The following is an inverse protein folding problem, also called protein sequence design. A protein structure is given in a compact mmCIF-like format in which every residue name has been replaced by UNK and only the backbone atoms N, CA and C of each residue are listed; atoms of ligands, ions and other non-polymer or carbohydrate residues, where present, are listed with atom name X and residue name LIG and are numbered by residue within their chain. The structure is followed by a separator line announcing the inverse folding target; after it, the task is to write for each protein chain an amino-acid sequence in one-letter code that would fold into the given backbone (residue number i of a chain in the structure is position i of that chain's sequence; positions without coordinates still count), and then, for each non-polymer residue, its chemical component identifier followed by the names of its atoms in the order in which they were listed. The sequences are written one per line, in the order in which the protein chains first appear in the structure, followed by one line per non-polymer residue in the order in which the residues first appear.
data_IF_783545450911
#
_entry.id   IF_783545450911
#
_cell.length_a   1.000
_cell.length_b   1.000
_cell.length_c   1.000
_cell.angle_alpha   90.00
_cell.angle_beta   90.00
_cell.angle_gamma   90.00
#
_symmetry.space_group_name_H-M   'P 1'
#
loop_
_entity.id
_entity.type
_entity.pdbx_description
1 polymer ?
#
# COMPACT_ATOMS: atom_id res chain seq x y z
N UNK A 1 17.04 -38.60 2.56
CA UNK A 1 16.06 -37.78 3.20
C UNK A 1 16.90 -36.42 3.98
N UNK A 2 16.00 -35.06 3.33
CA UNK A 2 16.51 -34.26 3.94
C UNK A 2 16.31 -33.87 5.52
N UNK A 3 17.02 -33.74 6.26
CA UNK A 3 16.70 -33.75 8.23
C UNK A 3 16.71 -31.96 7.77
N UNK A 4 15.43 -31.57 8.44
CA UNK A 4 14.81 -30.53 8.40
C UNK A 4 15.79 -29.79 9.86
N UNK A 5 17.00 -29.17 9.02
CA UNK A 5 17.47 -28.63 10.48
C UNK A 5 16.71 -27.44 11.22
N UNK A 6 16.99 -27.58 12.40
CA UNK A 6 15.96 -26.46 13.40
C UNK A 6 16.28 -25.15 13.02
N UNK A 7 15.31 -24.21 12.71
CA UNK A 7 15.49 -22.80 12.57
C UNK A 7 16.48 -22.24 13.96
N UNK A 8 16.54 -23.36 15.07
CA UNK A 8 16.73 -23.00 16.40
C UNK A 8 18.90 -22.78 16.22
N UNK A 9 19.05 -23.72 15.28
CA UNK A 9 20.52 -24.01 15.00
C UNK A 9 21.06 -23.37 14.02
N UNK A 10 20.30 -22.11 13.71
CA UNK A 10 21.39 -21.21 12.37
C UNK A 10 22.41 -20.95 13.04
N UNK A 11 23.67 -20.64 12.43
CA UNK A 11 24.51 -19.77 12.75
C UNK A 11 24.43 -18.41 12.70
N UNK A 12 25.45 -17.44 13.42
CA UNK A 12 25.20 -15.80 12.91
C UNK A 12 25.60 -15.70 11.73
N UNK A 13 26.48 -16.28 10.96
CA UNK A 13 26.61 -15.78 9.17
C UNK A 13 25.02 -16.34 8.66
N UNK A 14 24.47 -17.69 8.69
CA UNK A 14 23.49 -17.34 8.15
C UNK A 14 22.82 -16.81 8.74
N UNK A 15 22.22 -16.18 10.06
CA UNK A 15 21.44 -15.37 10.44
C UNK A 15 21.27 -13.58 9.70
N UNK A 16 23.18 -13.27 9.74
CA UNK A 16 22.99 -12.51 8.92
C UNK A 16 23.01 -12.01 7.41
N UNK A 17 23.20 -13.63 6.62
CA UNK A 17 22.83 -13.47 5.46
C UNK A 17 21.00 -13.06 4.94
N UNK A 18 20.47 -13.93 6.07
CA UNK A 18 19.24 -13.57 5.97
C UNK A 18 18.53 -12.08 5.70
N UNK A 19 20.04 -11.20 6.37
CA UNK A 19 18.94 -9.71 6.88
C UNK A 19 18.12 -9.09 6.08
N UNK A 20 18.77 -9.13 4.46
CA UNK A 20 18.28 -8.53 3.11
C UNK A 20 16.93 -9.22 2.93
N UNK A 21 16.15 -10.80 2.96
CA UNK A 21 15.39 -11.21 2.26
C UNK A 21 13.85 -10.71 3.47
N UNK A 22 14.63 -10.79 4.67
CA UNK A 22 14.01 -10.36 6.00
C UNK A 22 13.69 -9.14 5.83
N UNK A 23 14.46 -7.93 5.27
CA UNK A 23 13.88 -6.22 5.44
C UNK A 23 13.13 -6.24 3.82
N UNK A 24 13.29 -7.10 2.71
CA UNK A 24 12.39 -6.75 1.99
C UNK A 24 11.25 -7.55 1.80
N UNK A 25 10.74 -8.37 2.81
CA UNK A 25 9.44 -9.11 2.99
C UNK A 25 8.88 -8.55 4.29
N UNK A 26 9.66 -7.81 4.70
CA UNK A 26 8.61 -6.96 6.38
C UNK A 26 7.67 -6.15 5.28
N UNK A 27 7.99 -5.44 4.37
CA UNK A 27 6.93 -4.56 4.03
C UNK A 27 7.44 -4.35 2.29
N UNK A 28 6.46 -3.53 1.67
CA UNK A 28 6.79 -3.55 0.18
C UNK A 28 7.40 -1.83 0.05
N UNK A 29 8.36 -1.88 -1.12
CA UNK A 29 9.33 -0.63 -1.19
C UNK A 29 8.13 1.06 -1.05
N UNK A 30 7.23 0.54 -1.69
CA UNK A 30 6.36 1.70 -1.77
C UNK A 30 5.46 2.30 -0.13
N UNK A 31 5.44 1.30 0.29
CA UNK A 31 4.83 1.52 1.82
C UNK A 31 5.60 2.07 2.92
N UNK A 32 7.04 2.55 2.09
CA UNK A 32 8.00 2.98 3.44
C UNK A 32 8.51 4.38 2.76
N UNK A 33 7.52 5.08 2.05
CA UNK A 33 7.05 6.51 1.77
C UNK A 33 6.30 7.15 1.73
N UNK A 34 5.90 8.39 1.71
CA UNK A 34 4.67 8.62 1.66
C UNK A 34 3.71 8.76 -0.11
N UNK A 35 2.38 8.60 0.62
CA UNK A 35 1.58 8.61 -0.62
C UNK A 35 0.85 9.51 -1.31
N UNK A 36 1.39 11.51 -0.29
CA UNK A 36 0.98 12.42 -0.99
C UNK A 36 1.16 12.99 -2.15
N UNK A 37 0.58 13.25 -2.97
CA UNK A 37 0.85 13.52 -4.51
C UNK A 37 1.81 15.02 -3.94
N UNK A 38 2.22 15.56 -2.71
CA UNK A 38 2.65 16.84 -2.82
C UNK A 38 4.21 16.34 -2.26
N UNK A 39 4.04 15.38 -1.94
CA UNK A 39 5.62 15.04 -2.17
C UNK A 39 6.55 14.60 -2.81
N UNK A 40 5.85 14.40 -4.45
CA UNK A 40 6.63 13.86 -5.23
C UNK A 40 6.05 15.14 -6.49
N UNK A 41 5.46 16.06 -6.32
CA UNK A 41 5.02 17.12 -7.87
C UNK A 41 5.10 18.74 -6.96
N UNK A 42 5.98 19.46 -7.31
CA UNK A 42 5.96 21.28 -6.62
C UNK A 42 4.21 21.18 -6.70
N UNK A 43 3.87 22.04 -6.04
CA UNK A 43 2.70 22.95 -5.50
C UNK A 43 1.96 23.19 -7.21
N UNK A 44 2.93 23.90 -8.11
CA UNK A 44 2.95 24.46 -9.33
C UNK A 44 2.59 22.98 -10.44
N UNK A 45 2.98 22.42 -9.93
CA UNK A 45 2.93 20.47 -11.02
C UNK A 45 1.73 20.25 -10.61
N UNK A 46 1.45 19.81 -9.53
CA UNK A 46 -0.29 19.33 -9.09
C UNK A 46 -1.36 20.21 -9.06
N UNK A 47 -1.30 21.75 -9.16
CA UNK A 47 -1.94 22.74 -9.72
C UNK A 47 -2.22 22.61 -11.12
N UNK A 48 -0.83 22.70 -11.72
CA UNK A 48 -1.20 22.16 -13.58
C UNK A 48 -1.61 20.86 -13.59
N UNK A 49 -1.16 19.93 -13.11
CA UNK A 49 -2.30 18.82 -13.28
C UNK A 49 -3.83 18.54 -12.96
N UNK A 50 -4.22 19.08 -11.94
CA UNK A 50 -5.69 19.14 -11.73
C UNK A 50 -6.35 19.99 -12.67
N UNK A 51 -5.56 21.58 -13.08
CA UNK A 51 -5.91 22.19 -14.32
C UNK A 51 -6.44 21.44 -15.25
N UNK A 52 -5.36 20.42 -16.16
CA UNK A 52 -5.16 19.34 -17.37
C UNK A 52 -6.59 18.61 -17.20
N UNK A 53 -6.94 18.13 -15.88
CA UNK A 53 -7.34 16.74 -15.49
C UNK A 53 -8.63 17.61 -16.02
N UNK A 54 -9.07 18.71 -15.16
CA UNK A 54 -10.08 19.59 -15.29
C UNK A 54 -11.08 19.92 -16.59
N UNK A 55 -9.57 20.30 -17.68
CA UNK A 55 -10.08 20.90 -18.96
C UNK A 55 -10.04 19.18 -19.99
N UNK A 56 -9.46 18.20 -19.41
CA UNK A 56 -10.00 16.90 -20.37
C UNK A 56 -11.38 16.83 -20.10
N UNK A 57 -11.81 16.94 -18.79
CA UNK A 57 -13.37 16.76 -18.30
C UNK A 57 -14.16 17.80 -19.18
N UNK A 58 -14.29 18.74 -19.08
CA UNK A 58 -14.73 19.44 -20.13
C UNK A 58 -14.65 19.22 -21.10
N UNK A 59 -13.69 19.17 -22.24
CA UNK A 59 -13.92 19.12 -23.26
C UNK A 59 -14.45 17.24 -23.68
N UNK A 60 -14.24 16.39 -23.20
CA UNK A 60 -14.93 15.50 -23.09
C UNK A 60 -16.21 15.10 -22.98
N UNK A 61 -17.27 16.20 -22.00
CA UNK A 61 -18.37 16.30 -21.55
C UNK A 61 -19.08 16.81 -22.32
N UNK A 62 -18.03 18.33 -23.23
CA UNK A 62 -18.65 18.91 -24.40
C UNK A 62 -18.76 18.01 -25.90
N UNK A 63 -17.71 17.34 -25.58
CA UNK A 63 -18.07 15.87 -26.77
C UNK A 63 -19.04 15.14 -26.90
N UNK A 64 -19.62 14.36 -25.89
CA UNK A 64 -20.55 13.07 -25.18
C UNK A 64 -21.73 14.20 -25.56
N UNK A 65 -21.87 15.76 -25.15
CA UNK A 65 -22.52 16.21 -24.97
C UNK A 65 -23.09 16.84 -26.74
N UNK A 66 -22.45 17.15 -27.15
CA UNK A 66 -22.75 17.25 -28.86
C UNK A 66 -23.06 16.30 -29.77
N UNK A 67 -22.38 14.70 -29.33
CA UNK A 67 -22.78 13.93 -29.91
C UNK A 67 -24.55 13.46 -29.17
N UNK A 68 -24.81 13.93 -27.80
CA UNK A 68 -26.35 13.45 -27.85
C UNK A 68 -27.13 14.54 -28.08
N UNK A 69 -26.84 15.53 -28.77
CA UNK A 69 -28.05 16.47 -29.19
C UNK A 69 -28.74 15.76 -30.54
N UNK A 70 -30.50 15.60 -30.48
CA UNK A 70 -31.44 15.24 -31.53
C UNK A 70 -31.20 14.15 -31.02
N UNK A 71 -31.08 13.42 -29.95
CA UNK A 71 -31.43 12.36 -29.13
C UNK A 71 -32.36 12.12 -28.08
N UNK A 72 -33.49 11.48 -27.86
CA UNK A 72 -34.09 10.94 -26.23
C UNK A 72 -33.02 10.64 -25.78
N UNK A 73 -33.12 10.89 -24.42
CA UNK A 73 -32.16 10.44 -23.46
C UNK A 73 -32.38 8.69 -23.36
N UNK A 74 -33.78 8.28 -23.16
CA UNK A 74 -33.91 7.18 -23.30
C UNK A 74 -33.29 6.36 -24.35
N UNK A 75 -33.13 7.41 -25.85
CA UNK A 75 -32.77 6.40 -27.08
C UNK A 75 -31.17 6.93 -26.99
N UNK A 76 -30.12 7.67 -26.37
CA UNK A 76 -29.21 7.98 -26.52
C UNK A 76 -28.26 6.28 -26.53
N UNK A 77 -27.63 6.99 -28.15
CA UNK A 77 -26.22 6.10 -27.93
C UNK A 77 -25.37 5.31 -26.97
N UNK A 78 -25.71 4.10 -26.81
CA UNK A 78 -25.05 3.33 -25.60
C UNK A 78 -23.10 3.68 -25.08
N UNK A 79 -22.77 4.08 -26.23
CA UNK A 79 -21.50 4.63 -26.05
C UNK A 79 -21.40 6.05 -25.27
N UNK A 80 -22.15 7.02 -25.70
CA UNK A 80 -22.25 8.45 -25.23
C UNK A 80 -23.05 8.06 -23.59
N UNK A 81 -23.74 7.26 -23.19
CA UNK A 81 -24.34 6.80 -22.04
C UNK A 81 -23.34 6.47 -20.94
N UNK A 82 -22.22 4.97 -21.90
CA UNK A 82 -21.39 4.98 -20.81
C UNK A 82 -19.91 6.11 -20.67
N UNK A 83 -19.56 6.95 -21.54
CA UNK A 83 -18.79 8.23 -21.61
C UNK A 83 -19.10 8.62 -20.50
N UNK A 84 -20.47 9.24 -20.70
CA UNK A 84 -20.49 10.14 -19.40
C UNK A 84 -20.60 9.43 -18.02
N UNK A 85 -21.05 8.22 -18.06
CA UNK A 85 -20.84 7.21 -16.47
C UNK A 85 -19.46 7.36 -16.08
N UNK A 86 -18.80 6.95 -16.99
CA UNK A 86 -17.26 6.26 -16.97
C UNK A 86 -16.33 7.97 -16.70
N UNK A 87 -16.40 8.95 -17.33
CA UNK A 87 -16.15 10.35 -16.44
C UNK A 87 -17.16 10.98 -15.45
N UNK A 88 -17.85 10.55 -15.23
CA UNK A 88 -18.19 10.83 -13.74
C UNK A 88 -17.50 10.02 -12.62
N UNK A 89 -17.74 8.92 -12.79
CA UNK A 89 -16.63 7.54 -11.92
C UNK A 89 -15.23 8.45 -11.92
N UNK A 90 -14.36 8.55 -12.74
CA UNK A 90 -13.05 9.21 -12.79
C UNK A 90 -13.10 10.27 -12.35
N UNK A 91 -14.32 11.16 -12.39
CA UNK A 91 -14.21 12.34 -11.44
C UNK A 91 -14.21 12.86 -9.67
N UNK A 92 -15.41 11.31 -9.82
CA UNK A 92 -15.44 10.93 -7.81
C UNK A 92 -13.96 9.88 -7.76
N UNK A 93 -13.68 9.26 -8.25
CA UNK A 93 -12.52 8.67 -7.90
C UNK A 93 -11.55 10.04 -7.85
N UNK A 94 -11.36 10.64 -8.49
CA UNK A 94 -9.89 11.53 -8.65
C UNK A 94 -10.35 12.25 -7.36
N UNK A 95 -11.69 13.12 -7.01
CA UNK A 95 -12.34 13.55 -5.77
C UNK A 95 -11.75 12.93 -4.41
N UNK A 96 -12.36 11.51 -4.20
CA UNK A 96 -12.10 10.52 -3.20
C UNK A 96 -10.13 10.59 -3.11
N UNK A 97 -9.64 10.05 -4.19
CA UNK A 97 -8.47 10.38 -3.79
C UNK A 97 -7.62 11.61 -3.43
N UNK A 98 -7.89 12.90 -3.79
CA UNK A 98 -7.83 14.12 -3.62
C UNK A 98 -8.42 14.05 -1.77
N UNK A 99 -9.36 13.77 -1.37
CA UNK A 99 -9.27 13.74 0.16
C UNK A 99 -8.92 12.48 0.92
N UNK A 100 -8.11 11.74 0.27
CA UNK A 100 -7.75 10.86 0.91
C UNK A 100 -5.99 10.50 0.87
N UNK A 101 -5.67 12.06 0.06
CA UNK A 101 -3.92 12.40 -0.29
C UNK A 101 -3.32 10.70 -0.68
N UNK A 102 -4.18 10.11 -1.58
CA UNK A 102 -3.74 9.36 -2.38
C UNK A 102 -3.10 9.38 -3.90
N UNK A 103 -1.84 9.61 -3.91
CA UNK A 103 -1.57 8.90 -5.18
C UNK A 103 -1.66 7.90 -6.21
N UNK A 104 -1.93 7.53 -5.71
CA UNK A 104 -1.98 5.68 -6.44
C UNK A 104 -3.75 6.02 -6.98
N UNK A 105 -4.36 6.49 -6.30
CA UNK A 105 -5.75 6.37 -6.99
C UNK A 105 -5.98 8.09 -8.07
N UNK A 106 -4.69 9.19 -7.04
CA UNK A 106 -4.58 10.15 -8.22
C UNK A 106 -4.11 9.34 -9.64
N UNK A 107 -3.54 8.87 -9.44
CA UNK A 107 -2.28 8.52 -10.64
C UNK A 107 -3.74 7.70 -11.49
N UNK A 108 -4.17 6.68 -10.89
CA UNK A 108 -5.38 6.10 -11.75
C UNK A 108 -6.34 6.99 -12.38
N UNK A 109 -6.95 8.17 -11.79
CA UNK A 109 -7.99 8.95 -12.05
C UNK A 109 -7.35 9.57 -12.99
N UNK A 110 -5.79 10.33 -13.37
CA UNK A 110 -5.87 10.81 -14.48
C UNK A 110 -5.38 10.16 -15.33
N UNK A 111 -4.82 8.75 -15.42
CA UNK A 111 -5.30 7.56 -16.57
C UNK A 111 -6.48 7.25 -16.83
N UNK A 112 -7.36 7.31 -16.21
CA UNK A 112 -9.10 7.39 -16.45
C UNK A 112 -9.44 8.50 -17.39
N UNK A 113 -9.13 9.52 -16.80
CA UNK A 113 -9.62 10.97 -17.46
C UNK A 113 -8.74 10.98 -18.95
N UNK A 114 -7.31 10.62 -18.99
CA UNK A 114 -6.56 11.23 -20.32
C UNK A 114 -7.25 9.99 -21.14
N UNK A 115 -7.74 8.65 -21.06
CA UNK A 115 -8.43 7.69 -21.95
C UNK A 115 -9.67 8.39 -22.55
N UNK A 116 -10.52 8.62 -21.60
CA UNK A 116 -11.84 8.82 -21.84
C UNK A 116 -11.85 9.90 -22.86
N UNK A 117 -10.97 11.02 -22.22
CA UNK A 117 -10.58 12.47 -23.47
C UNK A 117 -9.77 11.70 -25.09
N UNK A 118 -9.38 11.04 -24.79
CA UNK A 118 -8.81 10.38 -26.19
C UNK A 118 -9.70 9.49 -27.02
N UNK A 119 -10.65 8.64 -26.39
CA UNK A 119 -11.78 8.03 -26.80
C UNK A 119 -13.43 9.31 -27.34
N UNK A 120 -13.25 10.37 -26.87
CA UNK A 120 -14.28 10.93 -27.17
C UNK A 120 -13.87 12.67 -27.93
N UNK A 121 -12.65 13.07 -26.73
CA UNK A 121 -12.56 14.62 -27.01
C UNK A 121 -11.55 15.16 -28.50
N UNK A 122 -10.77 14.24 -28.97
CA UNK A 122 -10.34 14.25 -30.12
C UNK A 122 -9.09 15.35 -29.98
N UNK A 123 -8.30 15.78 -31.00
CA UNK A 123 -7.50 16.47 -31.01
C UNK A 123 -6.83 17.47 -30.03
N UNK A 124 -8.33 18.25 -30.06
CA UNK A 124 -8.33 19.02 -28.85
C UNK A 124 -8.25 19.05 -27.54
N UNK A 125 -7.52 17.71 -27.21
CA UNK A 125 -6.99 17.65 -25.75
C UNK A 125 -5.67 16.92 -26.07
N UNK A 126 -5.02 16.56 -27.00
CA UNK A 126 -3.80 15.71 -27.15
C UNK A 126 -2.63 16.80 -26.52
N UNK A 127 -2.29 17.49 -26.47
CA UNK A 127 -1.74 18.75 -25.39
C UNK A 127 -1.29 18.18 -24.13
N UNK A 128 -3.18 18.73 -23.79
CA UNK A 128 -3.06 18.27 -22.53
C UNK A 128 -3.28 16.60 -21.92
N UNK A 129 -3.44 15.45 -22.38
CA UNK A 129 -3.33 14.69 -22.42
C UNK A 129 -1.69 14.06 -22.30
N UNK A 130 -0.71 14.44 -23.13
CA UNK A 130 0.70 14.32 -23.15
C UNK A 130 1.11 14.87 -22.00
N UNK A 131 0.80 16.34 -21.84
CA UNK A 131 1.30 17.06 -20.31
C UNK A 131 0.98 16.37 -18.76
N UNK A 132 -0.27 15.92 -19.04
CA UNK A 132 -1.29 15.44 -17.79
C UNK A 132 0.15 13.53 -17.45
N UNK A 133 0.56 13.33 -18.47
CA UNK A 133 1.38 11.98 -18.81
C UNK A 133 2.16 12.05 -18.27
N UNK A 134 2.90 12.97 -18.81
CA UNK A 134 4.60 13.42 -17.95
C UNK A 134 4.23 13.35 -16.72
N UNK A 135 3.33 14.68 -16.42
CA UNK A 135 3.38 14.29 -14.41
C UNK A 135 2.93 13.75 -13.73
N UNK A 136 2.48 12.91 -14.00
CA UNK A 136 2.37 11.25 -13.61
C UNK A 136 3.24 10.41 -13.43
N UNK A 137 4.19 10.12 -14.97
CA UNK A 137 5.14 9.70 -14.69
C UNK A 137 6.02 10.40 -14.25
N UNK A 138 6.24 11.27 -13.68
CA UNK A 138 7.29 12.33 -13.10
C UNK A 138 6.77 11.75 -11.70
N UNK A 139 5.37 11.96 -11.05
CA UNK A 139 5.39 11.43 -9.81
C UNK A 139 5.48 10.08 -9.01
N UNK A 140 5.35 9.16 -10.53
CA UNK A 140 5.28 7.82 -10.16
C UNK A 140 6.83 7.49 -9.94
N UNK A 141 7.52 8.07 -11.10
CA UNK A 141 9.51 7.42 -11.04
C UNK A 141 9.77 8.43 -9.46
N UNK A 142 9.43 9.77 -9.72
CA UNK A 142 9.88 10.00 -7.89
C UNK A 142 9.57 9.24 -6.72
N UNK A 143 8.41 8.76 -6.80
CA UNK A 143 7.95 7.94 -5.61
C UNK A 143 8.80 6.67 -5.93
N UNK A 144 8.96 6.18 -6.96
CA UNK A 144 9.28 4.54 -6.93
C UNK A 144 11.00 4.70 -6.93
N UNK A 145 11.51 5.55 -6.93
CA UNK A 145 12.96 5.84 -6.85
C UNK A 145 13.50 6.34 -5.39
N UNK A 146 12.60 6.96 -4.76
CA UNK A 146 12.26 7.54 -3.04
C UNK A 146 11.80 5.84 -2.15
N UNK A 147 11.00 5.15 -2.86
CA UNK A 147 10.73 3.60 -2.32
C UNK A 147 11.74 2.82 -2.26
N UNK A 148 12.83 2.70 -3.84
CA UNK A 148 13.62 2.05 -3.66
C UNK A 148 14.87 2.42 -2.80
N UNK A 149 15.49 4.03 -2.70
CA UNK A 149 16.47 4.35 -1.62
C UNK A 149 15.64 4.08 -0.01
N UNK A 150 14.30 4.13 -0.34
CA UNK A 150 13.82 3.57 1.57
C UNK A 150 14.25 2.09 1.47
N UNK A 151 13.92 1.36 0.82
CA UNK A 151 14.36 -0.10 0.71
C UNK A 151 16.00 -0.31 0.82
N UNK A 152 16.58 0.10 0.27
CA UNK A 152 17.98 -0.13 0.18
C UNK A 152 18.71 0.19 1.93
N UNK A 153 18.26 1.45 2.18
CA UNK A 153 18.71 2.08 3.74
C UNK A 153 18.17 1.18 4.53
N UNK A 154 16.80 0.10 4.12
CA UNK A 154 16.07 -0.21 4.90
C UNK A 154 17.11 -1.79 5.44
N UNK A 155 17.53 -2.01 4.50
CA UNK A 155 18.21 -3.48 4.14
C UNK A 155 19.69 -3.07 4.64
N UNK A 156 20.59 -1.79 4.24
CA UNK A 156 21.59 -1.66 5.14
C UNK A 156 21.30 -1.44 6.95
N UNK A 157 20.37 -0.82 7.12
CA UNK A 157 20.36 -0.79 8.90
C UNK A 157 19.95 -2.40 8.72
N UNK A 158 19.36 -3.04 8.44
CA UNK A 158 19.01 -4.50 9.00
C UNK A 158 20.71 -5.39 9.18
N UNK A 159 21.33 -5.01 8.24
CA UNK A 159 22.19 -5.86 7.85
C UNK A 159 23.64 -5.92 9.02
N UNK A 160 23.38 -4.22 9.32
CA UNK A 160 24.29 -4.00 10.22
C UNK A 160 23.67 -4.60 11.60
N UNK A 161 22.34 -3.82 11.96
CA UNK A 161 21.97 -4.61 13.33
C UNK A 161 22.92 -6.30 13.45
N UNK A 162 22.38 -7.09 12.38
CA UNK A 162 22.35 -8.59 12.54
C UNK A 162 23.87 -8.47 12.58
N UNK A 163 25.00 -7.56 11.93
CA UNK A 163 26.38 -7.86 12.13
C UNK A 163 26.97 -7.12 13.19
N UNK A 164 25.83 -6.85 13.99
CA UNK A 164 26.83 -6.38 15.14
C UNK A 164 25.98 -7.79 16.52
N UNK A 165 27.31 -7.81 17.72
CA UNK A 165 27.25 -8.50 18.77
C UNK A 165 25.80 -8.20 19.65
N UNK A 166 25.63 -6.74 19.82
CA UNK A 166 24.14 -6.87 20.20
C UNK A 166 23.00 -7.47 19.40
N UNK A 167 23.07 -7.29 18.20
CA UNK A 167 21.94 -8.13 17.46
C UNK A 167 22.15 -9.56 17.57
N UNK A 168 22.96 -10.33 17.41
CA UNK A 168 23.26 -11.26 17.61
C UNK A 168 22.91 -11.85 19.42
N UNK A 169 23.03 -11.21 20.26
CA UNK A 169 22.63 -11.28 21.57
C UNK A 169 21.38 -11.09 21.98
N UNK A 170 20.57 -10.51 21.18
CA UNK A 170 19.05 -9.88 21.22
C UNK A 170 18.77 -11.11 20.47
N UNK A 171 19.03 -11.99 19.70
CA UNK A 171 18.64 -12.86 18.85
C UNK A 171 18.38 -14.28 19.44
N UNK A 172 20.06 -14.72 19.67
CA UNK A 172 20.23 -15.90 21.12
C UNK A 172 18.85 -15.66 21.98
N UNK A 173 18.37 -14.41 22.70
CA UNK A 173 17.54 -14.13 23.87
C UNK A 173 16.17 -14.04 23.26
N UNK A 174 16.16 -14.10 21.61
CA UNK A 174 14.63 -14.12 20.95
C UNK A 174 14.26 -15.80 20.87
N UNK A 175 15.43 -16.84 20.45
CA UNK A 175 15.69 -17.83 20.56
C UNK A 175 15.51 -18.80 21.73
N UNK A 176 15.81 -18.70 22.76
CA UNK A 176 15.47 -18.69 24.33
C UNK A 176 14.13 -18.23 24.41
N UNK A 177 13.86 -17.55 24.63
CA UNK A 177 12.62 -16.94 24.45
C UNK A 177 11.34 -17.95 24.15
N UNK A 178 11.40 -18.07 22.18
CA UNK A 178 11.10 -19.16 22.14
C UNK A 178 10.87 -20.44 22.37
N UNK A 179 12.05 -21.16 22.48
CA UNK A 179 12.79 -22.66 23.02
C UNK A 179 11.66 -22.91 24.92
N UNK A 180 11.76 -21.68 25.44
CA UNK A 180 11.31 -22.30 26.64
C UNK A 180 9.70 -21.51 26.52
N UNK A 181 9.11 -21.53 25.19
CA UNK A 181 7.32 -21.05 25.21
C UNK A 181 7.10 -20.25 26.10
N UNK A 182 5.83 -20.25 25.29
CA UNK A 182 4.73 -18.96 26.16
C UNK A 182 4.61 -19.47 27.30
N UNK A 183 4.71 -18.12 28.34
CA UNK A 183 4.32 -18.23 30.34
C UNK A 183 2.89 -17.43 30.03
N UNK A 184 1.87 -18.17 30.53
CA UNK A 184 0.98 -17.76 31.24
C UNK A 184 0.90 -17.10 32.40
N UNK A 185 0.95 -16.16 33.22
CA UNK A 185 0.57 -15.70 33.98
C UNK A 185 -0.96 -15.12 34.46
N UNK A 186 -1.32 -15.85 36.07
CA UNK A 186 -2.53 -15.84 36.39
C UNK A 186 -2.69 -14.49 37.38
N UNK A 187 -3.35 -13.94 36.92
CA UNK A 187 -4.31 -12.58 37.85
C UNK A 187 -5.83 -12.92 38.26
N UNK A 188 -5.65 -12.94 39.74
CA UNK A 188 -6.73 -12.84 40.25
C UNK A 188 -7.47 -11.61 41.04
N UNK A 189 -9.04 -11.44 40.10
CA UNK A 189 -9.24 -10.53 40.64
C UNK A 189 -10.34 -10.62 42.19
N UNK A 190 -10.48 -9.92 42.92
CA UNK A 190 -11.33 -9.91 44.32
C UNK A 190 -12.09 -9.18 43.71
N UNK A 191 -13.32 -9.81 44.97
CA UNK A 191 -14.71 -8.90 44.78
C UNK A 191 -14.59 -7.59 45.21
N UNK A 192 -12.98 -7.02 46.15
CA UNK A 192 -13.04 -6.03 46.66
C UNK A 192 -12.45 -4.73 45.75
N UNK A 193 -12.17 -5.73 44.11
CA UNK A 193 -11.47 -5.21 42.87
C UNK A 193 -10.41 -5.12 43.03
N UNK A 194 -9.42 -5.38 44.10
CA UNK A 194 -8.21 -5.41 44.25
C UNK A 194 -7.29 -6.57 43.43
N UNK A 195 -6.71 -6.49 42.72
CA UNK A 195 -5.91 -7.85 42.32
C UNK A 195 -4.44 -8.13 42.58
N UNK A 196 -4.32 -9.60 42.34
CA UNK A 196 -2.86 -10.07 42.80
C UNK A 196 -2.37 -10.73 41.49
N UNK A 197 -1.21 -10.75 41.14
CA UNK A 197 -0.73 -11.29 40.06
C UNK A 197 0.18 -12.84 40.37
N UNK A 198 -0.06 -13.87 39.73
CA UNK A 198 0.43 -15.12 40.44
C UNK A 198 1.97 -15.00 39.57
N UNK A 199 3.11 -15.86 39.93
CA UNK A 199 4.31 -16.19 39.08
C UNK A 199 3.67 -16.76 37.80
N UNK A 200 4.66 -16.09 36.92
CA UNK A 200 4.57 -16.85 35.13
C UNK A 200 4.65 -18.07 35.01
N UNK A 201 3.98 -19.08 34.49
CA UNK A 201 4.48 -20.14 34.33
C UNK A 201 4.44 -21.09 33.19
N UNK A 202 5.04 -22.28 32.56
CA UNK A 202 5.01 -22.28 30.90
C UNK A 202 3.56 -22.28 30.93
N UNK A 203 3.19 -22.26 29.58
CA UNK A 203 1.58 -22.51 29.07
C UNK A 203 1.24 -23.87 28.76
N UNK A 204 0.48 -24.86 29.24
CA UNK A 204 -0.07 -25.98 29.03
C UNK A 204 -0.41 -26.26 28.53
N UNK A 205 -0.99 -26.46 26.96
CA UNK A 205 -2.68 -26.40 26.55
C UNK A 205 -3.72 -27.24 27.79
N UNK A 206 -4.44 -26.87 27.78
CA UNK A 206 -5.39 -27.66 28.69
C UNK A 206 -5.94 -29.11 28.20
N UNK A 207 -5.61 -30.20 29.01
CA UNK A 207 -5.69 -31.31 28.35
C UNK A 207 -7.49 -31.08 27.73
N UNK A 208 -7.87 -31.40 26.60
CA UNK A 208 -9.10 -31.21 25.91
C UNK A 208 -9.38 -32.85 26.32
N UNK A 209 -10.77 -32.95 27.21
CA UNK A 209 -11.31 -34.00 27.52
C UNK A 209 -11.81 -35.02 25.94
N UNK A 210 -11.24 -35.64 25.85
CA UNK A 210 -11.19 -36.68 24.67
C UNK A 210 -12.47 -36.93 24.89
N UNK A 211 -13.65 -36.51 24.00
CA UNK A 211 -15.32 -37.27 24.19
C UNK A 211 -14.91 -38.42 24.02
N UNK A 212 -15.59 -39.57 24.39
CA UNK A 212 -15.40 -40.58 24.70
C UNK A 212 -16.40 -40.82 23.22
N UNK A 213 -15.53 -41.28 22.17
CA UNK A 213 -16.35 -41.91 20.78
C UNK A 213 -17.96 -42.54 21.03
N UNK A 214 -18.73 -41.90 20.55
CA UNK A 214 -20.28 -42.64 20.72
C UNK A 214 -20.30 -44.05 19.32
#
# INVERSE_FOLDING_TARGET
MRGYRSVMDMSRDEWAAQAEQYARTQSHAQDRVSRDPADWLSPAELAEARALAAQLVKETRRALNAAARGHDKRTLPRWVRNGRLNVSDAVRELREAEQDTDMGGQAHAWFQLRRYAEEHAGDATVAARARLEELTDRMRTARDTAAQAALEDAIAREVARRNSDEGWEQELRRRERVRRGPTRTVITVHDDGTTTGGAPHPFRMPEYPVRPGR
#
